data_IF_193021003668
#
_entry.id   IF_193021003668
#
_cell.length_a   1.000
_cell.length_b   1.000
_cell.length_c   1.000
_cell.angle_alpha   90.00
_cell.angle_beta   90.00
_cell.angle_gamma   90.00
#
_symmetry.space_group_name_H-M   'P 1'
#
loop_
_entity.id
_entity.type
_entity.pdbx_description
1 polymer ?
#
# COMPACT_ATOMS: atom_id res chain seq x y z
N UNK A 1 3.21 -7.40 19.27
CA UNK A 1 2.15 -6.49 19.31
C UNK A 1 0.43 -7.26 18.88
N UNK A 2 -0.38 -7.10 19.89
CA UNK A 2 -1.65 -7.74 19.66
C UNK A 2 -2.64 -6.73 18.36
N UNK A 3 -2.40 -7.38 17.01
CA UNK A 3 -3.08 -6.66 16.03
C UNK A 3 -4.94 -6.54 15.89
N UNK A 4 -5.54 -7.63 16.45
CA UNK A 4 -7.15 -7.79 16.19
C UNK A 4 -7.60 -8.05 15.09
N UNK A 5 -6.74 -9.03 14.81
CA UNK A 5 -7.10 -9.28 12.93
C UNK A 5 -6.03 -8.97 11.98
N UNK A 6 -5.82 -7.22 12.28
CA UNK A 6 -5.53 -6.36 11.04
C UNK A 6 -3.77 -7.34 10.41
N UNK A 7 -3.39 -7.79 9.27
CA UNK A 7 -2.56 -7.79 8.65
C UNK A 7 -1.72 -6.39 8.12
N UNK A 8 -0.88 -6.10 9.08
CA UNK A 8 0.63 -4.76 7.86
C UNK A 8 1.32 -5.98 7.09
N UNK A 9 1.22 -4.95 5.75
CA UNK A 9 2.75 -5.62 5.02
C UNK A 9 3.34 -3.84 4.78
N UNK A 10 4.04 -4.21 4.77
CA UNK A 10 5.51 -3.03 4.28
C UNK A 10 5.87 -3.54 3.25
N UNK A 11 5.44 -3.00 2.16
CA UNK A 11 5.82 -2.99 0.46
C UNK A 11 7.13 -2.43 -0.40
N UNK A 12 7.93 -1.52 0.60
CA UNK A 12 8.91 -0.68 0.61
C UNK A 12 8.58 1.44 0.72
N UNK A 13 9.77 1.33 0.86
CA UNK A 13 9.55 3.23 1.39
C UNK A 13 8.44 3.58 2.14
N UNK A 14 7.31 4.04 1.80
CA UNK A 14 6.25 4.73 2.71
C UNK A 14 5.09 3.66 1.98
N UNK A 15 5.07 2.76 1.39
CA UNK A 15 4.46 2.11 0.81
C UNK A 15 3.50 1.02 1.79
N UNK A 16 2.38 0.66 1.94
CA UNK A 16 2.13 0.16 3.19
C UNK A 16 0.43 -0.76 2.62
N UNK A 17 0.39 -1.62 3.05
CA UNK A 17 -0.93 -2.63 3.08
C UNK A 17 -1.39 -2.87 3.92
N UNK A 18 -2.61 -2.54 4.78
CA UNK A 18 -3.30 -2.93 5.83
C UNK A 18 -4.86 -3.55 5.31
N UNK A 19 -4.78 -5.02 5.87
CA UNK A 19 -5.77 -5.53 5.40
C UNK A 19 -6.54 -5.89 6.93
N UNK A 20 -7.59 -5.35 7.09
CA UNK A 20 -8.84 -5.26 7.87
C UNK A 20 -9.31 -6.71 8.23
N UNK A 21 -9.80 -6.90 9.97
CA UNK A 21 -10.50 -8.29 10.03
C UNK A 21 -12.09 -8.14 9.16
N UNK A 22 -12.65 -6.90 8.60
CA UNK A 22 -14.00 -7.10 7.97
C UNK A 22 -13.63 -7.03 6.83
N UNK A 23 -12.35 -7.47 5.88
CA UNK A 23 -12.13 -7.55 4.91
C UNK A 23 -12.18 -6.31 3.48
N UNK A 24 -11.55 -5.63 4.25
CA UNK A 24 -11.18 -4.36 3.40
C UNK A 24 -9.34 -4.22 3.42
N UNK A 25 -9.01 -3.77 2.09
CA UNK A 25 -7.69 -3.68 1.74
C UNK A 25 -7.40 -1.63 1.79
N UNK A 26 -6.88 -1.16 2.41
CA UNK A 26 -5.84 -0.28 2.34
C UNK A 26 -4.64 -0.18 1.74
N UNK A 27 -4.46 1.02 1.53
CA UNK A 27 -3.17 1.35 1.37
C UNK A 27 -2.69 2.48 1.00
N UNK A 28 -1.86 2.96 1.87
CA UNK A 28 -0.76 4.36 1.90
C UNK A 28 0.26 4.23 0.77
N UNK A 29 0.59 5.82 0.75
CA UNK A 29 1.13 6.38 -0.35
C UNK A 29 1.77 4.88 -1.77
N UNK A 30 0.64 4.68 -2.48
CA UNK A 30 1.02 3.75 -3.49
C UNK A 30 1.94 3.70 -4.53
N UNK A 31 2.92 3.74 -4.07
CA UNK A 31 4.44 3.77 -4.88
C UNK A 31 4.62 1.86 -4.88
N UNK A 32 3.80 1.56 -6.42
CA UNK A 32 4.55 -0.04 -6.59
C UNK A 32 5.34 -0.51 -7.13
N UNK A 33 5.28 0.49 -8.79
CA UNK A 33 5.75 -0.07 -9.84
C UNK A 33 6.92 0.29 -9.95
N UNK A 34 7.24 1.70 -9.63
CA UNK A 34 8.66 2.49 -9.30
C UNK A 34 9.82 2.02 -8.35
N UNK A 35 8.91 1.26 -7.07
CA UNK A 35 9.44 1.39 -6.06
C UNK A 35 10.15 0.04 -6.02
N UNK A 36 11.74 0.00 -5.80
CA UNK A 36 12.92 -0.86 -5.76
C UNK A 36 12.58 -1.72 -4.82
N UNK A 37 12.39 -1.59 -3.88
CA UNK A 37 11.81 -2.55 -2.77
C UNK A 37 10.39 -3.21 -2.79
N UNK A 38 9.95 -2.71 -3.43
CA UNK A 38 8.53 -3.56 -3.58
C UNK A 38 8.69 -4.71 -4.74
N UNK A 39 8.03 -6.10 -3.48
CA UNK A 39 7.84 -7.16 -4.14
C UNK A 39 7.64 -7.53 -5.33
N UNK A 40 7.95 -8.10 -6.69
CA UNK A 40 7.56 -8.14 -7.97
C UNK A 40 5.84 -8.82 -8.27
N UNK A 41 5.58 -9.45 -6.83
CA UNK A 41 4.27 -10.15 -7.22
C UNK A 41 3.30 -9.14 -6.50
N UNK A 42 3.97 -7.72 -5.41
CA UNK A 42 3.24 -7.14 -4.82
C UNK A 42 2.85 -5.36 -6.06
N UNK A 43 3.51 -5.71 -6.92
CA UNK A 43 3.43 -4.60 -8.11
C UNK A 43 2.24 -4.26 -8.81
N UNK A 44 1.17 -5.35 -8.88
CA UNK A 44 0.09 -5.28 -9.25
C UNK A 44 -1.18 -5.85 -8.65
N UNK A 45 -1.26 -4.28 -7.86
CA UNK A 45 -2.62 -4.51 -6.77
C UNK A 45 -4.02 -4.73 -7.35
N UNK A 46 -4.36 -5.82 -7.02
CA UNK A 46 -5.73 -6.41 -7.52
C UNK A 46 -6.77 -5.47 -6.78
N UNK A 47 -6.81 -5.35 -5.57
CA UNK A 47 -7.39 -4.72 -4.72
C UNK A 47 -7.29 -3.61 -3.85
N UNK A 48 -8.09 -2.86 -4.06
CA UNK A 48 -8.08 -1.49 -2.92
C UNK A 48 -8.84 -0.41 -2.70
N UNK A 49 -9.80 -1.17 -1.20
CA UNK A 49 -11.34 -0.58 -0.97
C UNK A 49 -10.94 1.48 -0.17
N UNK A 50 -9.32 1.42 0.03
CA UNK A 50 -9.02 2.98 0.38
C UNK A 50 -8.10 2.79 0.14
N UNK A 51 -7.38 4.34 -0.45
CA UNK A 51 -6.44 4.53 -0.80
C UNK A 51 -5.82 5.99 0.06
N UNK A 52 -4.85 5.91 0.62
CA UNK A 52 -4.15 7.19 1.65
C UNK A 52 -3.12 7.54 0.88
N UNK A 53 -2.96 8.64 0.78
CA UNK A 53 -2.06 9.48 0.08
C UNK A 53 -1.58 10.69 1.12
N UNK A 54 -0.51 10.62 1.87
CA UNK A 54 0.07 11.69 2.96
C UNK A 54 0.36 12.98 2.07
N UNK A 55 1.11 12.78 0.94
CA UNK A 55 1.19 14.00 0.24
C UNK A 55 1.67 13.64 -1.09
N UNK A 56 1.71 15.10 -1.94
CA UNK A 56 1.67 14.52 -3.46
C UNK A 56 3.12 14.50 -4.51
N UNK A 57 4.40 14.19 -3.82
CA UNK A 57 5.71 13.56 -4.21
C UNK A 57 5.43 12.57 -4.94
N UNK A 58 6.05 12.28 -5.58
CA UNK A 58 5.79 11.15 -6.72
C UNK A 58 6.08 9.61 -6.10
N UNK A 59 6.98 9.73 -5.23
CA UNK A 59 7.34 8.54 -4.67
C UNK A 59 6.65 8.20 -3.52
N UNK A 60 5.41 8.86 -3.27
CA UNK A 60 4.43 8.61 -2.29
C UNK A 60 3.09 8.76 -2.91
N UNK A 61 2.31 9.75 -3.83
CA UNK A 61 1.36 9.62 -4.57
C UNK A 61 1.25 8.58 -5.83
N UNK A 62 2.49 8.54 -6.19
CA UNK A 62 3.15 7.45 -6.96
C UNK A 62 2.01 6.90 -8.19
N UNK A 63 1.83 5.33 -8.47
CA UNK A 63 0.61 4.67 -8.82
C UNK A 63 -0.97 5.17 -9.05
N UNK A 64 -0.76 5.72 -8.25
CA UNK A 64 -2.38 6.49 -7.86
C UNK A 64 -3.00 7.26 -9.04
N UNK A 65 -2.01 8.44 -9.57
CA UNK A 65 -1.93 9.26 -10.22
C UNK A 65 -1.82 8.98 -11.91
N UNK A 66 -0.83 7.85 -12.53
CA UNK A 66 -0.47 7.28 -13.50
C UNK A 66 -1.23 6.37 -14.13
#
# INVERSE_FOLDING_TARGET
MNLKGIKLTWLGHATFRIETPGGKTVIIDPWVVGNPMCPQNEKDVKTVDVLLCTHAHGDHIGDAVE
#
